data_IF_094647435004
#
_entry.id   IF_094647435004
#
_cell.length_a   1.000
_cell.length_b   1.000
_cell.length_c   1.000
_cell.angle_alpha   90.00
_cell.angle_beta   90.00
_cell.angle_gamma   90.00
#
_symmetry.space_group_name_H-M   'P 1'
#
loop_
_entity.id
_entity.type
_entity.pdbx_description
1 polymer ?
#
# COMPACT_ATOMS: atom_id res chain seq x y z
N UNK A 1 -0.31 0.11 -3.97
CA UNK A 1 -1.11 -0.83 -3.28
C UNK A 1 -2.41 -0.64 -3.80
N UNK A 2 -3.24 -1.74 -3.41
CA UNK A 2 -4.95 -1.98 -3.72
C UNK A 2 -5.09 -2.60 -2.21
N UNK A 3 -6.36 -1.97 -1.41
CA UNK A 3 -6.64 -2.35 -0.05
C UNK A 3 -8.34 -2.77 -1.01
N UNK A 4 -8.67 -3.96 -0.59
CA UNK A 4 -10.06 -4.15 -0.60
C UNK A 4 -10.51 -4.69 0.64
N UNK A 5 -11.74 -4.13 0.80
CA UNK A 5 -12.15 -4.26 2.05
C UNK A 5 -13.86 -4.45 1.97
N UNK A 6 -14.75 -5.17 3.13
CA UNK A 6 -16.17 -4.94 2.87
C UNK A 6 -16.81 -3.87 2.28
N UNK A 7 -16.43 -2.63 2.99
CA UNK A 7 -17.36 -1.42 2.85
C UNK A 7 -16.17 -0.21 2.54
N UNK A 8 -14.72 -0.39 2.08
CA UNK A 8 -14.01 0.10 1.17
C UNK A 8 -13.20 -0.51 -0.24
N UNK A 9 -12.69 0.58 -1.46
CA UNK A 9 -11.05 0.02 -1.78
C UNK A 9 -10.40 1.37 -1.82
N UNK A 10 -9.24 0.59 -1.56
CA UNK A 10 -7.90 1.97 -1.52
C UNK A 10 -7.09 1.55 -2.49
N UNK A 11 -6.56 2.32 -3.07
CA UNK A 11 -5.57 2.33 -3.85
C UNK A 11 -4.57 3.56 -3.31
N UNK A 12 -3.00 2.93 -2.93
CA UNK A 12 -2.18 3.63 -2.18
C UNK A 12 -1.12 4.12 -3.23
N UNK A 13 -0.68 5.15 -3.94
CA UNK A 13 0.74 4.89 -4.81
C UNK A 13 1.83 5.39 -3.42
N UNK A 14 2.98 4.77 -3.73
CA UNK A 14 3.95 4.92 -2.60
C UNK A 14 5.43 5.45 -3.15
N UNK A 15 5.88 6.37 -3.14
CA UNK A 15 7.21 6.96 -3.67
C UNK A 15 7.98 7.29 -2.67
N UNK A 16 9.42 6.68 -2.86
CA UNK A 16 10.60 7.17 -1.85
C UNK A 16 10.72 8.41 -1.93
N UNK A 17 10.90 8.81 -0.28
CA UNK A 17 10.99 10.22 0.37
C UNK A 17 13.03 9.94 0.99
N UNK A 18 13.59 11.37 1.14
CA UNK A 18 14.16 11.39 2.10
C UNK A 18 14.17 11.40 3.58
N UNK A 19 12.91 11.39 3.93
CA UNK A 19 12.67 11.59 5.19
C UNK A 19 12.93 10.35 6.15
N UNK A 20 12.99 9.81 7.47
CA UNK A 20 13.11 9.43 8.30
C UNK A 20 12.49 7.63 8.05
N UNK A 21 11.35 7.81 7.72
CA UNK A 21 10.48 6.86 6.71
C UNK A 21 10.64 6.36 5.92
N UNK A 22 11.47 7.01 4.67
CA UNK A 22 12.19 6.46 3.42
C UNK A 22 10.71 6.51 2.09
N UNK A 23 9.30 6.71 2.51
CA UNK A 23 8.28 6.46 1.35
C UNK A 23 7.06 7.50 2.20
N UNK A 24 6.70 7.86 1.19
CA UNK A 24 5.59 8.73 1.07
C UNK A 24 4.23 8.01 0.37
N UNK A 25 3.12 8.36 1.44
CA UNK A 25 1.80 7.38 0.74
C UNK A 25 1.03 8.45 -0.02
N UNK A 26 0.39 8.18 -1.34
CA UNK A 26 -0.46 8.84 -1.36
C UNK A 26 -2.02 7.94 -1.41
N UNK A 27 -2.66 7.94 -0.79
CA UNK A 27 -4.10 7.39 -0.88
C UNK A 27 -5.28 7.85 -1.94
N UNK A 28 -6.19 6.66 -2.20
CA UNK A 28 -7.16 7.34 -3.26
C UNK A 28 -8.44 5.80 -2.31
N UNK A 29 -8.88 6.72 -2.20
CA UNK A 29 -10.22 5.69 -1.22
C UNK A 29 -11.34 6.48 -1.60
N UNK A 30 -12.44 4.88 -1.65
CA UNK A 30 -14.10 5.21 -1.99
C UNK A 30 -14.45 3.92 -0.98
N UNK A 31 -15.66 4.27 -0.09
CA UNK A 31 -16.54 3.82 0.35
C UNK A 31 -17.71 2.87 0.18
N UNK A 32 -18.06 3.31 -1.35
CA UNK A 32 -19.19 3.09 -1.36
C UNK A 32 -18.74 1.79 -2.45
N UNK A 33 -17.35 1.67 -2.65
CA UNK A 33 -16.53 0.14 -3.53
C UNK A 33 -15.83 -0.79 -2.91
N UNK A 34 -16.33 -0.59 -1.27
CA UNK A 34 -16.49 -1.81 -0.77
C UNK A 34 -17.22 -3.25 -1.28
N UNK A 35 -16.91 -4.11 -1.20
CA UNK A 35 -17.49 -5.59 -1.35
C UNK A 35 -18.60 -5.49 -1.32
N UNK A 36 -19.36 -5.39 0.09
CA UNK A 36 -20.57 -5.45 0.31
C UNK A 36 -21.48 -4.59 -0.43
N UNK A 37 -20.83 -3.60 -1.25
CA UNK A 37 -21.87 -2.66 -2.19
C UNK A 37 -22.15 -3.31 -3.31
N UNK A 38 -21.49 -4.22 -3.63
CA UNK A 38 -21.79 -4.80 -5.31
C UNK A 38 -22.87 -5.35 -5.16
N UNK A 39 -23.27 -6.07 -4.00
CA UNK A 39 -24.67 -6.61 -4.25
C UNK A 39 -26.06 -5.54 -4.22
N UNK A 40 -25.56 -4.15 -3.81
CA UNK A 40 -26.13 -3.05 -3.74
C UNK A 40 -26.55 -2.31 -5.20
N UNK A 41 -25.42 -2.57 -5.93
CA UNK A 41 -25.79 -1.88 -7.30
C UNK A 41 -26.50 -3.21 -8.50
N UNK A 42 -27.79 -2.20 -8.77
CA UNK A 42 -28.26 -3.09 -9.85
C UNK A 42 -27.88 -3.95 -10.97
N UNK A 43 -26.75 -3.19 -11.12
CA UNK A 43 -25.86 -3.49 -12.15
C UNK A 43 -24.95 -3.77 -11.92
N UNK A 44 -24.14 -5.25 -12.04
CA UNK A 44 -22.54 -5.34 -11.37
C UNK A 44 -21.59 -5.13 -12.07
N UNK A 45 -21.46 -4.60 -13.16
CA UNK A 45 -20.76 -4.16 -14.50
C UNK A 45 -20.56 -2.79 -14.03
N UNK A 46 -21.36 -1.87 -13.68
CA UNK A 46 -21.18 -0.48 -13.28
C UNK A 46 -20.42 -0.66 -12.20
N UNK A 47 -20.51 -1.35 -11.05
CA UNK A 47 -19.67 -1.47 -10.19
C UNK A 47 -18.03 -1.41 -10.40
N UNK A 48 -17.99 -2.74 -11.37
CA UNK A 48 -17.01 -2.93 -11.48
C UNK A 48 -16.13 -1.50 -12.33
N UNK A 49 -16.73 -1.23 -13.09
CA UNK A 49 -16.41 0.16 -13.75
C UNK A 49 -16.02 1.18 -12.69
N UNK A 50 -16.52 1.54 -11.66
CA UNK A 50 -16.06 2.48 -10.97
C UNK A 50 -15.12 1.88 -9.89
N UNK A 51 -14.71 0.63 -9.97
CA UNK A 51 -13.53 -0.13 -9.37
C UNK A 51 -12.58 0.17 -10.13
N UNK A 52 -12.51 0.27 -11.47
CA UNK A 52 -11.42 0.78 -12.13
C UNK A 52 -11.13 2.19 -13.03
N UNK A 53 -12.42 3.09 -12.34
CA UNK A 53 -12.06 4.20 -12.45
C UNK A 53 -11.15 5.03 -11.18
N UNK A 54 -11.39 3.92 -10.23
CA UNK A 54 -10.88 4.64 -9.04
C UNK A 54 -9.05 4.05 -8.73
N UNK A 55 -8.80 2.90 -9.13
CA UNK A 55 -7.58 1.93 -9.77
C UNK A 55 -6.83 2.95 -10.57
N UNK A 56 -7.13 3.38 -11.71
CA UNK A 56 -6.89 4.26 -12.66
C UNK A 56 -6.41 5.81 -11.77
N UNK A 57 -7.20 6.26 -11.34
CA UNK A 57 -6.72 7.67 -10.66
C UNK A 57 -4.84 7.87 -10.39
N UNK A 58 -4.20 6.90 -9.74
CA UNK A 58 -3.26 7.04 -9.24
C UNK A 58 -2.20 6.72 -10.78
N UNK A 59 -2.72 6.55 -11.79
CA UNK A 59 -1.69 6.39 -12.42
C UNK A 59 -2.67 7.53 -14.03
N UNK A 60 -3.25 8.37 -13.64
CA UNK A 60 -3.67 9.42 -14.26
C UNK A 60 -3.03 10.61 -13.39
N UNK A 61 -1.87 10.99 -14.38
CA UNK A 61 -1.16 12.46 -14.08
C UNK A 61 0.20 12.27 -13.91
N UNK A 62 0.49 10.97 -13.52
CA UNK A 62 1.74 10.71 -12.78
C UNK A 62 3.29 10.66 -13.55
N UNK A 63 3.98 11.43 -12.39
CA UNK A 63 5.83 11.48 -12.54
C UNK A 63 6.46 9.95 -12.48
N UNK A 64 5.56 9.23 -11.64
CA UNK A 64 6.29 7.66 -11.02
C UNK A 64 5.21 6.86 -11.71
N UNK A 65 6.10 5.89 -12.15
CA UNK A 65 5.74 4.55 -12.43
C UNK A 65 5.40 3.22 -11.46
N UNK A 66 4.47 2.68 -10.79
CA UNK A 66 4.55 1.04 -10.00
C UNK A 66 5.09 0.46 -10.55
N UNK A 67 6.52 -0.14 -9.49
CA UNK A 67 7.28 -1.24 -9.86
C UNK A 67 6.71 -2.39 -8.79
N UNK A 68 5.86 -2.23 -8.29
CA UNK A 68 4.92 -3.12 -7.32
C UNK A 68 3.50 -3.32 -7.50
N UNK A 69 3.13 -4.16 -7.24
CA UNK A 69 1.97 -4.58 -6.82
C UNK A 69 2.01 -5.66 -5.65
N UNK A 70 0.87 -4.75 -4.58
CA UNK A 70 0.46 -5.61 -3.47
C UNK A 70 -1.03 -5.29 -3.35
N UNK A 71 -2.15 -6.51 -3.47
CA UNK A 71 -3.19 -6.68 -2.65
C UNK A 71 -3.50 -6.91 -1.26
N UNK A 72 -4.20 -6.27 -0.69
CA UNK A 72 -4.64 -6.27 1.02
C UNK A 72 -5.75 -6.11 1.38
N UNK A 73 -6.18 -6.30 2.56
CA UNK A 73 -7.74 -6.52 3.23
C UNK A 73 -8.32 -8.37 2.85
N UNK A 74 -9.48 -7.65 3.55
CA UNK A 74 -9.77 -9.06 4.21
C UNK A 74 -11.03 -9.76 2.40
N UNK A 75 -11.09 -8.60 1.50
CA UNK A 75 -11.51 -9.26 0.18
C UNK A 75 -10.59 -9.32 -0.83
N UNK A 76 -9.30 -9.23 -0.99
CA UNK A 76 -8.07 -8.95 -1.40
C UNK A 76 -7.51 -10.03 -2.28
N UNK A 77 -7.93 -10.96 -1.55
CA UNK A 77 -8.16 -12.63 -2.84
C UNK A 77 -9.18 -12.39 -4.01
N UNK A 78 -10.30 -11.62 -3.77
CA UNK A 78 -11.45 -11.84 -4.88
C UNK A 78 -10.55 -11.56 -6.17
N UNK A 79 -10.79 -12.61 -7.26
CA UNK A 79 -10.36 -13.08 -8.60
C UNK A 79 -10.19 -11.74 -9.60
N UNK A 80 -11.69 -11.37 -9.28
CA UNK A 80 -12.08 -10.16 -10.28
C UNK A 80 -11.77 -8.93 -10.14
N UNK A 81 -11.35 -8.52 -8.65
CA UNK A 81 -10.35 -7.48 -8.53
C UNK A 81 -9.21 -7.27 -9.26
N UNK A 82 -8.60 -8.81 -8.90
CA UNK A 82 -7.11 -9.06 -9.42
C UNK A 82 -7.07 -9.06 -10.86
N UNK A 83 -8.43 -9.36 -11.58
CA UNK A 83 -8.16 -8.94 -13.48
C UNK A 83 -8.88 -7.40 -13.26
N UNK A 84 -9.57 -6.77 -12.78
CA UNK A 84 -9.71 -5.40 -12.78
C UNK A 84 -8.21 -4.56 -12.57
N UNK A 85 -7.56 -5.15 -11.52
CA UNK A 85 -6.83 -3.91 -11.70
C UNK A 85 -5.01 -4.58 -12.64
N UNK A 86 -5.20 -5.99 -13.14
CA UNK A 86 -4.53 -6.18 -14.54
C UNK A 86 -4.74 -5.30 -15.66
N UNK A 87 -6.11 -5.27 -15.77
CA UNK A 87 -6.47 -4.62 -16.56
C UNK A 87 -6.13 -3.07 -16.98
N UNK A 88 -6.49 -2.61 -15.41
CA UNK A 88 -5.74 -1.16 -15.20
C UNK A 88 -4.60 -1.12 -15.54
N UNK A 89 -3.70 -1.73 -15.07
CA UNK A 89 -1.80 -1.49 -15.30
C UNK A 89 -1.75 -1.81 -16.71
N UNK A 90 -2.10 -3.06 -17.60
CA UNK A 90 -1.83 -3.61 -18.86
C UNK A 90 -2.41 -2.34 -19.67
N UNK A 91 -3.31 -1.18 -19.27
CA UNK A 91 -4.06 -0.19 -20.20
C UNK A 91 -3.31 1.12 -20.09
N UNK A 92 -2.16 1.31 -18.74
CA UNK A 92 -1.50 2.23 -18.56
C UNK A 92 -0.25 1.80 -18.65
N UNK A 93 0.60 1.03 -19.21
CA UNK A 93 1.86 0.47 -18.48
C UNK A 93 1.83 -0.51 -19.58
N UNK A 94 2.95 -0.16 -20.53
CA UNK A 94 3.33 -1.16 -21.94
C UNK A 94 4.46 -2.51 -20.97
N UNK A 95 3.91 -3.25 -21.52
CA UNK A 95 3.90 -4.87 -21.10
C UNK A 95 5.56 -5.53 -20.94
N UNK A 96 6.61 -4.08 -21.20
CA UNK A 96 8.47 -4.59 -20.77
C UNK A 96 8.36 -3.60 -19.10
N UNK A 97 7.20 -3.34 -18.97
CA UNK A 97 6.88 -2.17 -17.59
C UNK A 97 6.12 -2.56 -16.55
N UNK A 98 5.77 -3.87 -16.93
CA UNK A 98 4.49 -4.19 -15.92
C UNK A 98 5.17 -4.26 -14.44
N UNK A 99 4.35 -4.07 -13.37
CA UNK A 99 4.90 -4.23 -12.29
C UNK A 99 5.03 -5.75 -11.77
N UNK A 100 6.15 -6.06 -10.64
CA UNK A 100 5.97 -7.26 -9.90
C UNK A 100 4.93 -6.90 -9.28
N UNK A 101 4.38 -8.53 -9.06
CA UNK A 101 3.32 -8.85 -8.12
C UNK A 101 3.92 -9.52 -7.32
N UNK A 102 3.40 -9.15 -5.95
CA UNK A 102 4.01 -9.46 -4.50
C UNK A 102 3.03 -10.35 -3.89
N UNK A 103 3.33 -11.96 -4.33
CA UNK A 103 2.88 -12.62 -3.29
C UNK A 103 3.58 -13.42 -2.27
N UNK A 104 3.66 -12.65 -1.05
CA UNK A 104 4.38 -13.56 -0.31
C UNK A 104 3.72 -14.70 0.80
N UNK A 105 3.72 -15.18 1.32
CA UNK A 105 3.19 -16.49 1.77
C UNK A 105 2.87 -15.93 2.95
N UNK A 106 2.83 -14.58 3.29
CA UNK A 106 2.02 -13.79 4.28
C UNK A 106 0.41 -13.83 3.80
N UNK A 107 -0.78 -14.21 4.66
CA UNK A 107 -2.30 -13.88 4.69
C UNK A 107 -2.47 -12.45 4.34
N UNK A 108 -3.11 -11.67 3.01
CA UNK A 108 -2.66 -10.63 3.00
C UNK A 108 -4.39 -9.89 3.58
N UNK A 109 -4.73 -10.74 4.22
CA UNK A 109 -5.91 -10.47 5.31
C UNK A 109 -5.19 -9.50 6.57
N UNK A 110 -4.29 -10.14 7.17
CA UNK A 110 -3.20 -10.21 7.75
C UNK A 110 -2.18 -9.06 8.12
N UNK A 111 -1.13 -9.36 6.69
CA UNK A 111 -0.39 -8.36 5.65
C UNK A 111 -0.14 -7.11 6.59
N UNK A 112 -1.28 -6.60 6.84
CA UNK A 112 -1.35 -4.44 7.43
C UNK A 112 -0.79 -4.73 8.52
N UNK A 113 -1.47 -5.85 9.42
CA UNK A 113 -1.23 -5.85 11.16
C UNK A 113 -0.27 -6.33 11.40
N UNK A 114 0.27 -7.41 10.77
CA UNK A 114 1.81 -8.02 11.01
C UNK A 114 2.59 -6.99 10.49
N UNK A 115 2.78 -5.79 9.49
CA UNK A 115 3.53 -5.06 8.91
C UNK A 115 3.68 -4.00 10.30
N UNK A 116 2.72 -3.73 11.03
CA UNK A 116 2.62 -2.79 11.97
C UNK A 116 3.29 -3.41 12.92
N UNK A 117 3.25 -4.66 13.14
CA UNK A 117 3.05 -4.98 14.91
C UNK A 117 4.90 -5.66 14.64
N UNK A 118 5.30 -5.59 13.01
CA UNK A 118 7.10 -5.93 12.69
C UNK A 118 7.53 -4.34 12.78
N UNK A 119 7.08 -2.99 12.74
CA UNK A 119 7.32 -1.86 12.17
C UNK A 119 7.41 -1.23 14.35
N UNK A 120 6.51 -1.79 15.30
CA UNK A 120 6.50 -1.49 16.45
C UNK A 120 7.71 -2.38 17.37
N UNK A 121 7.95 -3.71 16.58
CA UNK A 121 9.41 -3.90 17.16
C UNK A 121 10.55 -3.06 16.83
N UNK A 122 10.83 -2.01 15.79
CA UNK A 122 11.74 -1.38 15.49
C UNK A 122 12.57 -0.34 16.71
N UNK A 123 13.46 0.32 16.96
CA UNK A 123 13.80 1.32 17.54
C UNK A 123 13.29 2.12 17.11
N UNK A 124 13.31 3.24 17.82
CA UNK A 124 13.08 4.47 17.27
C UNK A 124 14.36 5.40 16.69
N UNK A 125 14.01 5.85 15.84
CA UNK A 125 15.14 6.34 14.90
C UNK A 125 15.43 7.63 16.15
N UNK A 126 15.48 8.08 17.24
CA UNK A 126 15.72 9.18 18.15
C UNK A 126 16.21 8.38 19.33
N UNK A 127 15.72 7.03 19.76
CA UNK A 127 16.44 6.48 21.01
C UNK A 127 17.84 5.92 20.28
N UNK A 128 17.64 5.91 19.05
CA UNK A 128 19.27 5.80 18.61
C UNK A 128 20.72 7.03 18.48
N UNK A 129 19.67 7.98 18.85
CA UNK A 129 20.38 9.37 18.32
C UNK A 129 21.29 9.90 20.12
N UNK A 130 19.60 8.58 21.22
CA UNK A 130 20.25 9.19 22.46
C UNK A 130 21.85 8.11 22.83
N UNK A 131 21.67 6.82 22.39
CA UNK A 131 22.83 6.17 22.86
C UNK A 131 23.96 6.55 22.27
N UNK A 132 23.96 7.33 21.11
CA UNK A 132 25.47 7.84 20.21
C UNK A 132 25.92 8.78 20.97
N UNK A 133 25.26 9.83 21.92
CA UNK A 133 25.65 10.72 22.67
C UNK A 133 26.15 10.49 23.83
N UNK A 134 25.47 9.79 24.61
CA UNK A 134 25.48 9.30 26.17
C UNK A 134 27.17 8.45 25.76
N UNK A 135 27.70 7.75 24.43
CA UNK A 135 29.02 7.07 24.96
C UNK A 135 29.55 7.89 24.79
N UNK A 136 29.89 9.43 24.35
CA UNK A 136 30.70 10.41 23.86
C UNK A 136 31.03 11.83 25.37
N UNK A 137 30.60 11.15 26.12
CA UNK A 137 31.12 11.79 27.62
C UNK A 137 32.25 11.44 27.91
N UNK A 138 33.19 12.05 28.50
CA UNK A 138 34.36 11.28 28.61
C UNK A 138 34.03 11.14 30.27
N UNK A 139 34.73 10.24 30.54
CA UNK A 139 34.43 9.54 31.76
C UNK A 139 35.20 10.55 32.71
N UNK A 140 34.50 11.54 33.78
CA UNK A 140 35.67 12.11 34.55
C UNK A 140 36.60 11.54 35.21
N UNK A 141 37.83 12.27 35.20
CA UNK A 141 39.04 11.90 36.11
C UNK A 141 38.39 11.51 37.66
N UNK A 142 38.62 10.82 38.37
CA UNK A 142 38.63 10.95 39.60
C UNK A 142 40.17 11.28 39.91
N UNK A 143 40.21 12.24 40.44
CA UNK A 143 41.44 12.74 41.27
C UNK A 143 41.54 12.41 42.71
#
# INVERSE_FOLDING_TARGET
MVGYYADALEATETSPTALAYGVTPYPYMDHQLGESMRHRNPDEAFYWEQVRRLLSTPLLGHVWRPTKVILYGDRSNNTRLREVVTDVLQAFLPEDRQPQWISDEVDPVFAGAMGAAEFAKRKRFWEATESTLESDLPRKFDL
#
